data_IF_261079768717
#
_entry.id   IF_261079768717
#
_cell.length_a   1.000
_cell.length_b   1.000
_cell.length_c   1.000
_cell.angle_alpha   90.00
_cell.angle_beta   90.00
_cell.angle_gamma   90.00
#
_symmetry.space_group_name_H-M   'P 1'
#
loop_
_entity.id
_entity.type
_entity.pdbx_description
1 polymer ?
#
# COMPACT_ATOMS: atom_id res chain seq x y z
N UNK A 1 16.30 3.60 9.49
CA UNK A 1 15.82 5.00 8.60
C UNK A 1 14.46 5.40 8.99
N UNK A 2 14.79 7.24 8.89
CA UNK A 2 12.90 7.00 9.36
C UNK A 2 12.29 7.76 8.59
N UNK A 3 11.25 6.69 8.17
CA UNK A 3 10.11 6.75 6.85
C UNK A 3 9.00 6.96 7.84
N UNK A 4 8.41 8.32 6.90
CA UNK A 4 7.00 8.97 8.05
C UNK A 4 6.15 8.80 6.78
N UNK A 5 5.15 7.59 6.93
CA UNK A 5 3.76 7.32 6.56
C UNK A 5 2.86 8.31 6.90
N UNK A 6 2.29 8.90 5.49
CA UNK A 6 1.52 9.58 5.34
C UNK A 6 0.59 9.19 4.48
N UNK A 7 -1.19 9.77 4.28
CA UNK A 7 -2.24 9.75 3.54
C UNK A 7 -2.15 11.12 2.66
N UNK A 8 -2.04 10.34 1.10
CA UNK A 8 -1.60 11.59 0.70
C UNK A 8 -3.35 11.65 0.02
N UNK A 9 -3.84 12.80 -0.51
CA UNK A 9 -4.80 13.37 -1.24
C UNK A 9 -4.56 14.45 -2.44
N UNK A 10 -3.79 14.88 -2.32
CA UNK A 10 -2.59 15.36 -3.40
C UNK A 10 -1.23 15.10 -3.66
N UNK A 11 -0.54 15.04 -4.63
CA UNK A 11 0.59 14.44 -4.99
C UNK A 11 1.35 15.58 -5.90
N UNK A 12 2.44 15.79 -5.05
CA UNK A 12 3.31 17.22 -6.15
C UNK A 12 3.47 16.27 -7.48
N UNK A 13 4.30 17.19 -8.05
CA UNK A 13 5.07 16.31 -9.35
C UNK A 13 5.80 15.25 -9.20
N UNK A 14 6.84 16.16 -8.07
CA UNK A 14 7.51 15.10 -7.64
C UNK A 14 7.21 13.78 -6.83
N UNK A 15 5.84 14.06 -6.25
CA UNK A 15 5.38 12.79 -5.56
C UNK A 15 4.82 11.77 -6.69
N UNK A 16 4.21 12.15 -7.53
CA UNK A 16 3.41 11.67 -8.82
C UNK A 16 4.64 11.00 -9.99
N UNK A 17 5.79 10.92 -10.10
CA UNK A 17 7.30 10.88 -10.17
C UNK A 17 7.62 9.64 -9.68
N UNK A 18 7.50 9.60 -8.36
CA UNK A 18 8.21 9.00 -7.69
C UNK A 18 6.97 7.84 -7.35
N UNK A 19 5.82 8.27 -7.65
CA UNK A 19 4.41 6.80 -7.39
C UNK A 19 4.64 6.15 -8.79
N UNK A 20 4.96 6.88 -9.67
CA UNK A 20 5.31 6.03 -10.97
C UNK A 20 6.49 4.98 -10.65
N UNK A 21 7.39 5.19 -10.44
CA UNK A 21 8.65 4.90 -10.26
C UNK A 21 8.70 3.97 -9.02
N UNK A 22 7.72 3.42 -7.99
CA UNK A 22 7.48 2.33 -6.66
C UNK A 22 6.49 1.45 -7.88
N UNK A 23 5.26 1.86 -8.87
CA UNK A 23 4.83 0.76 -9.51
C UNK A 23 5.49 0.37 -10.51
N UNK A 24 6.49 0.92 -11.72
CA UNK A 24 6.70 0.62 -12.33
C UNK A 24 7.06 -0.78 -12.60
N UNK A 25 7.84 -1.10 -11.76
CA UNK A 25 8.36 -2.88 -11.66
C UNK A 25 7.42 -3.95 -10.93
N UNK A 26 6.04 -3.34 -10.61
CA UNK A 26 5.04 -4.12 -10.19
C UNK A 26 4.58 -4.78 -11.18
N UNK A 27 4.21 -6.66 -10.71
CA UNK A 27 3.37 -7.32 -12.08
C UNK A 27 2.38 -6.55 -12.28
N UNK A 28 2.08 -7.08 -13.53
CA UNK A 28 0.28 -6.25 -13.68
C UNK A 28 -0.65 -6.46 -13.00
N UNK A 29 -1.12 -8.05 -12.48
CA UNK A 29 -1.84 -7.94 -11.55
C UNK A 29 -1.82 -7.78 -10.09
N UNK A 30 -0.82 -6.85 -9.83
CA UNK A 30 -1.10 -6.33 -8.75
C UNK A 30 -2.15 -4.55 -8.68
N UNK A 31 -2.59 -4.36 -10.03
CA UNK A 31 -2.87 -3.36 -10.12
C UNK A 31 -4.71 -3.35 -10.10
N UNK A 32 -5.16 -4.43 -10.66
CA UNK A 32 -6.46 -4.94 -10.37
C UNK A 32 -7.08 -3.99 -9.06
N UNK A 33 -8.53 -3.87 -9.47
CA UNK A 33 -9.42 -3.91 -10.47
C UNK A 33 -8.76 -2.62 -11.50
N UNK A 34 -7.81 -2.03 -10.95
CA UNK A 34 -7.46 -1.04 -11.58
C UNK A 34 -6.64 -1.50 -13.30
N UNK A 35 -6.47 -1.10 -14.08
CA UNK A 35 -5.95 -1.65 -15.44
C UNK A 35 -4.44 -1.23 -15.54
N UNK A 36 -3.92 -0.25 -15.02
CA UNK A 36 -2.35 -0.19 -14.80
C UNK A 36 -2.24 0.51 -13.66
N UNK A 37 -0.85 0.97 -13.39
CA UNK A 37 -0.33 2.15 -12.29
C UNK A 37 -0.95 3.26 -12.50
N UNK A 38 -1.34 3.58 -13.08
CA UNK A 38 -1.31 5.52 -13.54
C UNK A 38 -3.26 5.62 -13.19
N UNK A 39 -3.79 4.64 -13.55
CA UNK A 39 -5.38 4.32 -13.30
C UNK A 39 -5.41 4.29 -11.43
N UNK A 40 -4.16 3.16 -11.40
CA UNK A 40 -4.02 3.23 -9.67
C UNK A 40 -4.50 4.02 -9.14
N UNK A 41 -2.94 4.95 -8.98
CA UNK A 41 -2.54 6.69 -8.60
C UNK A 41 -3.41 7.14 -8.57
N UNK A 42 -4.06 7.42 -9.62
CA UNK A 42 -5.44 8.19 -9.96
C UNK A 42 -6.68 8.06 -9.04
N UNK A 43 -6.95 6.77 -8.85
CA UNK A 43 -8.17 6.25 -8.19
C UNK A 43 -8.04 6.25 -6.79
N UNK A 44 -6.77 6.45 -5.86
CA UNK A 44 -6.27 6.16 -4.82
C UNK A 44 -5.97 8.11 -4.24
N UNK A 45 -5.21 8.48 -5.22
CA UNK A 45 -5.66 9.71 -4.44
C UNK A 45 -6.89 10.76 -4.22
N UNK A 46 -7.83 10.31 -5.44
CA UNK A 46 -9.26 10.59 -5.25
C UNK A 46 -10.10 10.52 -4.81
N UNK A 47 -9.85 9.08 -4.29
CA UNK A 47 -10.99 8.82 -2.96
C UNK A 47 -10.06 8.52 -1.83
N UNK A 48 -9.17 9.18 -1.41
CA UNK A 48 -7.89 9.48 -0.45
C UNK A 48 -7.53 7.96 0.51
N UNK A 49 -7.41 7.26 -0.20
CA UNK A 49 -7.20 5.92 0.07
C UNK A 49 -5.26 5.56 -0.55
N UNK A 50 -4.74 6.46 -0.85
CA UNK A 50 -3.39 6.17 -1.41
C UNK A 50 -2.63 6.78 0.06
N UNK A 51 -1.60 5.95 0.85
CA UNK A 51 -0.55 6.15 1.84
C UNK A 51 0.66 5.55 1.49
N UNK A 52 1.69 6.65 1.77
CA UNK A 52 2.89 6.77 0.88
C UNK A 52 3.93 6.76 2.34
N UNK A 53 4.94 6.37 2.23
CA UNK A 53 6.20 6.38 2.87
C UNK A 53 7.48 7.25 2.38
N UNK A 54 7.86 7.95 2.79
CA UNK A 54 8.22 9.59 2.22
C UNK A 54 9.62 9.08 3.05
N UNK A 55 10.95 9.27 3.11
CA UNK A 55 12.33 9.73 3.40
C UNK A 55 13.09 10.50 2.61
N UNK A 56 13.66 11.58 2.98
CA UNK A 56 14.32 12.54 2.51
C UNK A 56 13.56 13.27 1.70
N UNK A 57 12.01 13.67 0.98
CA UNK A 57 11.61 14.13 0.46
C UNK A 57 11.02 13.25 -0.76
N UNK A 58 11.03 11.90 -0.53
CA UNK A 58 10.83 10.94 -1.96
C UNK A 58 10.35 9.85 -1.11
N UNK A 59 8.99 9.41 -2.14
CA UNK A 59 8.75 8.31 -2.04
C UNK A 59 9.32 7.36 -2.23
N UNK A 60 9.21 6.26 -1.10
CA UNK A 60 10.02 5.17 -1.44
C UNK A 60 8.56 3.77 -1.40
N UNK A 61 7.59 3.75 -0.89
CA UNK A 61 6.79 2.83 -0.95
C UNK A 61 5.41 3.75 -0.89
N UNK A 62 4.45 2.62 -1.25
CA UNK A 62 3.20 2.98 -1.38
C UNK A 62 2.10 1.92 -1.48
N UNK A 63 0.79 2.14 -0.63
CA UNK A 63 -0.39 1.11 -0.91
C UNK A 63 -1.76 2.16 -0.72
N UNK A 64 -2.32 1.05 -0.62
CA UNK A 64 -4.06 1.71 -0.88
C UNK A 64 -4.26 1.68 0.51
N UNK A 65 -4.90 2.07 1.30
CA UNK A 65 -5.52 1.51 2.19
C UNK A 65 -7.14 1.70 2.49
N UNK A 66 -8.01 1.23 2.03
CA UNK A 66 -9.63 1.15 2.17
C UNK A 66 -9.77 1.46 3.45
N UNK A 67 -11.18 1.83 3.94
CA UNK A 67 -11.15 2.42 5.34
C UNK A 67 -13.20 1.83 5.44
N UNK A 68 -13.10 0.60 5.97
CA UNK A 68 -14.63 0.00 5.80
C UNK A 68 -14.94 0.03 7.39
N UNK A 69 -15.87 -0.13 7.49
CA UNK A 69 -16.52 0.20 9.20
C UNK A 69 -16.04 -1.34 9.95
N UNK A 70 -15.04 -0.97 11.33
CA UNK A 70 -14.65 -2.21 11.76
C UNK A 70 -13.54 -2.94 11.38
N UNK A 71 -13.07 -2.87 9.91
CA UNK A 71 -11.78 -3.46 9.32
C UNK A 71 -11.70 -2.64 7.92
N UNK A 72 -10.17 -2.63 8.06
CA UNK A 72 -9.27 -1.51 7.15
C UNK A 72 -8.51 -2.79 6.24
N UNK A 73 -8.57 -2.55 4.95
CA UNK A 73 -7.62 -3.74 4.00
C UNK A 73 -6.87 -2.41 3.92
N UNK A 74 -5.37 -2.86 3.67
CA UNK A 74 -4.24 -2.51 3.15
C UNK A 74 -4.11 -3.84 2.06
N UNK A 75 -3.86 -3.19 0.67
CA UNK A 75 -3.79 -3.63 -0.67
C UNK A 75 -2.50 -2.97 -1.36
N UNK A 76 -2.17 -3.37 -2.61
CA UNK A 76 -1.21 -2.52 -3.72
C UNK A 76 -0.22 -2.17 -3.24
N UNK A 77 0.30 -2.86 -1.90
CA UNK A 77 1.40 -2.81 -1.23
C UNK A 77 2.68 -2.71 -2.69
N UNK A 78 3.30 -1.64 -3.01
CA UNK A 78 4.99 -1.79 -3.52
C UNK A 78 6.00 -0.67 -2.67
N UNK A 79 6.96 -1.35 -3.41
CA UNK A 79 8.20 -0.47 -2.80
C UNK A 79 9.16 -0.64 -3.43
N UNK A 80 10.00 0.41 -4.10
CA UNK A 80 10.78 0.78 -4.85
C UNK A 80 12.01 -0.11 -4.60
N UNK A 81 12.10 -0.64 -5.98
CA UNK A 81 13.26 -1.75 -5.82
C UNK A 81 14.78 -1.73 -5.25
N UNK A 82 15.06 -0.70 -5.12
CA UNK A 82 16.51 -0.58 -4.59
C UNK A 82 16.16 -0.36 -3.44
N UNK A 83 14.88 -0.18 -2.88
CA UNK A 83 14.98 0.29 -1.16
C UNK A 83 14.13 -1.29 -1.22
N UNK A 84 13.89 -2.17 -1.08
CA UNK A 84 13.59 -3.49 -0.68
C UNK A 84 14.99 -3.79 0.48
N UNK A 85 13.73 -4.70 1.02
CA UNK A 85 14.41 -5.10 2.72
C UNK A 85 15.15 -4.07 3.57
N UNK A 86 14.70 -2.91 3.46
CA UNK A 86 14.77 -2.04 4.26
C UNK A 86 13.96 -1.51 5.10
N UNK A 87 12.71 -2.20 5.22
CA UNK A 87 11.76 -1.76 6.08
C UNK A 87 10.93 -0.98 5.52
N UNK A 88 10.32 -0.64 4.62
CA UNK A 88 9.90 -0.09 4.01
C UNK A 88 8.36 -0.30 4.09
N UNK A 89 8.46 -1.85 3.49
CA UNK A 89 6.91 -2.12 3.13
C UNK A 89 6.51 -2.81 4.79
N UNK A 90 7.17 -3.03 5.83
CA UNK A 90 6.98 -2.83 7.38
C UNK A 90 6.40 -1.84 7.96
N UNK A 91 7.09 -0.71 7.69
CA UNK A 91 6.23 0.73 8.19
C UNK A 91 5.62 0.98 7.49
N UNK A 92 4.88 0.73 6.52
CA UNK A 92 3.73 1.26 5.73
C UNK A 92 2.27 0.39 6.84
N UNK A 93 2.72 -1.12 6.90
CA UNK A 93 1.95 -1.60 7.53
C UNK A 93 1.63 -1.66 8.99
N UNK A 94 2.96 -1.44 9.63
CA UNK A 94 2.50 -0.83 10.96
C UNK A 94 1.69 0.90 11.14
N UNK A 95 2.57 1.33 9.94
CA UNK A 95 1.69 2.97 10.57
C UNK A 95 0.47 2.45 10.24
N UNK A 96 -0.58 1.67 9.42
CA UNK A 96 -1.81 1.38 8.89
C UNK A 96 -2.24 0.48 9.64
N UNK A 97 -2.04 -0.17 10.70
CA UNK A 97 -1.90 -0.89 11.67
C UNK A 97 -2.85 0.21 13.31
N UNK A 98 -1.66 1.13 13.09
CA UNK A 98 -2.18 2.50 14.70
C UNK A 98 -3.01 3.03 14.04
N UNK A 99 -3.19 3.45 12.55
CA UNK A 99 -4.36 4.54 12.05
C UNK A 99 -5.39 3.79 12.53
N UNK A 100 -5.46 2.33 11.84
CA UNK A 100 -6.84 1.38 12.23
C UNK A 100 -6.93 1.48 13.72
N UNK A 101 -5.92 1.08 14.34
CA UNK A 101 -6.63 1.23 15.94
C UNK A 101 -6.99 2.42 16.39
N UNK A 102 -7.13 3.49 15.80
CA UNK A 102 -7.20 5.05 16.41
C UNK A 102 -8.45 4.65 16.73
N UNK A 103 -9.13 3.99 15.00
CA UNK A 103 -10.51 4.55 14.78
C UNK A 103 -11.20 3.10 14.83
N UNK A 104 -10.83 2.72 15.61
CA UNK A 104 -11.25 1.12 16.30
C UNK A 104 -11.32 -0.27 15.14
N UNK A 105 -10.51 0.07 14.27
CA UNK A 105 -10.87 -0.87 13.43
C UNK A 105 -9.44 -1.77 13.48
N UNK A 106 -9.53 -3.11 13.15
CA UNK A 106 -8.55 -3.89 12.44
C UNK A 106 -7.93 -3.74 11.38
N UNK A 107 -6.69 -4.24 11.18
CA UNK A 107 -6.55 -3.94 9.50
C UNK A 107 -6.23 -5.69 9.18
N UNK A 108 -6.09 -5.85 8.33
CA UNK A 108 -6.23 -6.75 7.19
C UNK A 108 -5.65 -6.31 6.06
N UNK A 109 -4.39 -7.34 5.75
CA UNK A 109 -4.24 -7.22 4.59
C UNK A 109 -5.23 -7.77 3.07
N UNK A 110 -4.88 -7.29 1.92
CA UNK A 110 -6.14 -7.82 0.75
C UNK A 110 -5.18 -7.91 0.04
N UNK A 111 -4.53 -8.90 -0.85
CA UNK A 111 -3.83 -9.55 -2.28
C UNK A 111 -4.36 -10.48 -2.38
N UNK A 112 -3.96 -10.69 -3.85
CA UNK A 112 -4.92 -11.79 -4.41
C UNK A 112 -4.14 -13.40 -4.36
N UNK A 113 -5.08 -14.57 -4.53
CA UNK A 113 -4.84 -15.57 -3.92
C UNK A 113 -3.28 -16.51 -4.42
N UNK A 114 -2.08 -16.55 -3.51
CA UNK A 114 -1.25 -16.97 -3.97
C UNK A 114 -0.36 -16.47 -3.87
N UNK A 115 -0.29 -14.92 -3.30
CA UNK A 115 0.61 -13.72 -3.13
C UNK A 115 1.72 -13.82 -2.28
N UNK A 116 2.78 -14.65 -2.31
CA UNK A 116 3.83 -15.12 -1.69
C UNK A 116 4.31 -13.97 -0.40
N UNK A 117 4.51 -13.06 -0.81
CA UNK A 117 5.11 -11.73 -0.37
C UNK A 117 4.16 -11.23 0.86
N UNK A 118 2.79 -11.16 0.30
CA UNK A 118 1.60 -10.67 0.69
C UNK A 118 1.64 -12.12 2.21
N UNK A 119 1.57 -13.15 2.15
CA UNK A 119 1.47 -14.08 3.04
C UNK A 119 2.60 -14.00 3.90
N UNK A 120 4.41 -14.38 3.20
CA UNK A 120 4.92 -13.82 4.48
C UNK A 120 4.84 -12.59 5.42
N UNK A 121 4.50 -11.37 4.50
CA UNK A 121 4.66 -10.04 5.31
C UNK A 121 3.25 -10.25 6.51
N UNK A 122 2.09 -10.51 6.12
CA UNK A 122 0.98 -11.18 6.75
C UNK A 122 1.37 -11.80 8.17
N UNK A 123 2.16 -12.89 7.85
CA UNK A 123 2.53 -13.77 8.96
C UNK A 123 3.39 -13.37 10.07
N UNK A 124 4.79 -12.86 8.98
CA UNK A 124 5.87 -12.26 10.09
C UNK A 124 4.82 -10.86 10.71
N UNK A 125 4.25 -10.17 10.65
CA UNK A 125 3.40 -8.88 11.95
C UNK A 125 1.80 -9.30 12.11
N UNK A 126 2.01 -10.76 12.48
CA UNK A 126 0.35 -11.27 12.46
C UNK A 126 -0.35 -10.28 12.51
N UNK A 127 -1.32 -10.55 11.10
CA UNK A 127 -2.23 -9.65 10.56
C UNK A 127 -2.71 -10.59 9.15
N UNK A 128 -4.06 -10.35 9.66
CA UNK A 128 -5.30 -11.34 9.00
C UNK A 128 -4.87 -11.22 7.65
N UNK A 129 -4.79 -12.18 6.58
CA UNK A 129 -4.68 -11.54 5.53
C UNK A 129 -5.54 -12.71 4.47
N UNK A 130 -6.79 -11.16 3.77
CA UNK A 130 -8.05 -11.49 3.06
C UNK A 130 -7.12 -11.77 2.03
N UNK A 131 -8.32 -12.51 1.19
CA UNK A 131 -7.88 -13.22 -0.61
C UNK A 131 -8.91 -11.86 -1.09
N UNK A 132 -8.20 -11.35 -1.87
CA UNK A 132 -8.88 -10.50 -3.21
C UNK A 132 -9.89 -11.25 -3.92
N UNK A 133 -10.63 -11.81 -4.34
CA UNK A 133 -11.64 -12.45 -5.12
C UNK A 133 -12.18 -11.94 -6.36
N UNK A 134 -11.06 -12.81 -7.70
CA UNK A 134 -11.02 -12.19 -8.96
C UNK A 134 -12.94 -12.47 -9.56
N UNK A 135 -13.25 -11.26 -9.98
CA UNK A 135 -14.47 -11.21 -10.41
C UNK A 135 -14.87 -12.03 -11.41
N UNK A 136 -15.82 -12.37 -11.56
CA UNK A 136 -16.29 -13.94 -12.42
C UNK A 136 -16.78 -13.18 -13.28
#
# INVERSE_FOLDING_TARGET
MPIVVESLKQASHQDQQDLQKIYRDAPPWLFAPQRDDQELIETALGDGSLIAGRFNDRLLGAARLQRHPGVWHLSQLCVRKITRRRGVAERLVSEAQKMAARHDAALHLLAPAGHLEAQALAAKLQIPLDVLQSDQ
#
